data_IF_494680498400
#
_entry.id   IF_494680498400
#
_cell.length_a   1.000
_cell.length_b   1.000
_cell.length_c   1.000
_cell.angle_alpha   90.00
_cell.angle_beta   90.00
_cell.angle_gamma   90.00
#
_symmetry.space_group_name_H-M   'P 1'
#
loop_
_entity.id
_entity.type
_entity.pdbx_description
1 polymer ?
#
# COMPACT_ATOMS: atom_id res chain seq x y z
N UNK A 1 -19.23 21.04 57.87
CA UNK A 1 -17.84 21.57 57.21
C UNK A 1 -17.92 21.37 56.02
N UNK A 2 -17.77 22.51 55.38
CA UNK A 2 -17.53 22.44 54.18
C UNK A 2 -16.48 22.23 53.52
N UNK A 3 -15.42 21.60 52.91
CA UNK A 3 -14.17 21.58 52.79
C UNK A 3 -14.02 22.50 51.29
N UNK A 4 -13.09 23.18 51.68
CA UNK A 4 -13.19 24.30 50.37
C UNK A 4 -11.54 23.78 49.44
N UNK A 5 -12.21 23.06 48.36
CA UNK A 5 -11.40 22.42 47.49
C UNK A 5 -10.57 24.02 46.89
N UNK A 6 -8.88 23.57 47.29
CA UNK A 6 -8.35 24.66 46.87
C UNK A 6 -8.02 24.91 45.14
N UNK A 7 -8.71 25.13 44.43
CA UNK A 7 -8.74 25.37 42.90
C UNK A 7 -7.41 26.38 42.73
N UNK A 8 -6.05 26.06 42.85
CA UNK A 8 -5.17 26.74 41.89
C UNK A 8 -5.09 26.81 40.47
N UNK A 9 -5.01 28.47 40.26
CA UNK A 9 -5.36 29.10 38.99
C UNK A 9 -3.54 28.76 38.32
N UNK A 10 -3.58 28.76 37.34
CA UNK A 10 -2.14 28.66 36.30
C UNK A 10 -1.31 29.91 36.38
N UNK A 11 -0.17 29.65 37.00
CA UNK A 11 0.54 30.79 37.16
C UNK A 11 1.19 31.42 35.44
N UNK A 12 1.64 32.73 35.34
CA UNK A 12 1.95 33.38 34.22
C UNK A 12 3.06 31.58 33.17
N UNK A 13 4.25 31.71 34.49
CA UNK A 13 5.43 30.77 34.14
C UNK A 13 4.73 29.73 33.34
N UNK A 14 3.95 28.82 34.16
CA UNK A 14 3.56 27.46 33.99
C UNK A 14 2.61 27.84 32.43
N UNK A 15 1.50 29.01 32.29
CA UNK A 15 1.30 28.84 30.58
C UNK A 15 2.19 29.34 29.88
N UNK A 16 3.68 30.16 30.22
CA UNK A 16 4.28 30.09 29.19
C UNK A 16 5.12 28.96 28.27
N UNK A 17 5.33 27.69 29.84
CA UNK A 17 5.67 26.91 29.56
C UNK A 17 5.05 25.75 28.80
N UNK A 18 3.94 25.91 28.72
CA UNK A 18 3.09 25.09 28.06
C UNK A 18 3.00 26.04 27.03
N UNK A 19 2.44 26.87 26.37
CA UNK A 19 2.63 27.94 25.13
C UNK A 19 3.86 27.14 23.74
N UNK A 20 4.51 27.21 25.22
CA UNK A 20 6.30 26.60 24.71
C UNK A 20 6.60 25.27 23.94
N UNK A 21 5.77 24.03 24.61
CA UNK A 21 5.76 23.25 24.43
C UNK A 21 4.07 22.66 23.90
N UNK A 22 3.30 23.23 23.49
CA UNK A 22 2.43 22.96 22.03
C UNK A 22 3.53 23.74 21.12
N UNK A 23 4.14 24.63 20.80
CA UNK A 23 4.67 25.00 19.88
C UNK A 23 5.63 24.34 19.15
N UNK A 24 6.39 23.47 20.14
CA UNK A 24 7.39 22.44 19.69
C UNK A 24 6.30 20.78 19.45
N UNK A 25 5.27 20.63 20.38
CA UNK A 25 4.52 19.50 19.94
C UNK A 25 3.35 19.13 19.00
N UNK A 26 2.81 20.22 18.82
CA UNK A 26 1.94 20.54 17.70
C UNK A 26 2.35 20.47 16.58
N UNK A 27 3.53 20.68 15.57
CA UNK A 27 3.78 20.06 13.99
C UNK A 27 4.15 18.74 14.35
N UNK A 28 5.02 18.42 15.41
CA UNK A 28 6.10 17.32 15.46
C UNK A 28 4.22 15.97 14.97
N UNK A 29 3.60 16.32 15.78
CA UNK A 29 2.05 15.56 15.93
C UNK A 29 1.45 15.55 14.61
N UNK A 30 0.98 16.75 13.92
CA UNK A 30 0.71 17.23 12.39
C UNK A 30 1.34 16.39 11.65
N UNK A 31 2.51 16.11 11.59
CA UNK A 31 3.46 15.24 10.62
C UNK A 31 3.28 13.99 10.69
N UNK A 32 3.01 13.75 12.05
CA UNK A 32 2.79 11.97 12.12
C UNK A 32 1.53 11.60 11.74
N UNK A 33 0.72 12.33 11.76
CA UNK A 33 -0.88 12.02 11.82
C UNK A 33 -0.86 11.89 10.08
N UNK A 34 -0.37 12.98 9.49
CA UNK A 34 -0.52 12.98 7.42
C UNK A 34 0.38 11.98 7.15
N UNK A 35 1.60 11.78 7.79
CA UNK A 35 2.69 10.66 7.57
C UNK A 35 1.86 9.23 7.45
N UNK A 36 1.05 9.01 8.85
CA UNK A 36 0.42 7.96 9.05
C UNK A 36 -0.90 7.62 7.69
N UNK A 37 -1.70 8.72 7.54
CA UNK A 37 -2.46 8.75 6.68
C UNK A 37 -2.36 8.34 4.97
N UNK A 38 -0.66 8.89 4.87
CA UNK A 38 -0.36 8.44 3.18
C UNK A 38 0.02 7.27 3.49
N UNK A 39 0.79 7.20 4.72
CA UNK A 39 0.95 5.11 4.57
C UNK A 39 -0.58 4.27 4.37
N UNK A 40 -1.15 4.75 5.12
CA UNK A 40 -3.00 3.95 4.87
C UNK A 40 -3.12 3.63 3.55
N UNK A 41 -3.66 5.10 2.63
CA UNK A 41 -3.48 5.02 1.60
C UNK A 41 -2.81 4.37 0.56
N UNK A 42 -1.59 4.17 0.66
CA UNK A 42 -0.39 3.14 0.02
C UNK A 42 -0.54 1.93 0.55
N UNK A 43 -0.88 1.65 1.84
CA UNK A 43 -1.09 -0.23 2.50
C UNK A 43 -2.43 -0.50 2.10
N UNK A 44 -3.75 0.22 1.71
CA UNK A 44 -4.89 0.15 0.83
C UNK A 44 -4.83 -0.80 -0.55
N UNK A 45 -3.90 0.27 -1.34
CA UNK A 45 -3.15 0.05 -2.32
C UNK A 45 -2.78 -0.98 -3.01
N UNK A 46 -1.76 -1.09 -2.25
CA UNK A 46 -0.82 -1.91 -1.80
C UNK A 46 -1.61 -3.49 -1.51
N UNK A 47 -2.54 -3.65 -1.02
CA UNK A 47 -3.01 -4.88 -0.82
C UNK A 47 -4.08 -5.25 -1.50
N UNK A 48 -4.81 -3.84 -2.35
CA UNK A 48 -5.32 -4.35 -3.42
C UNK A 48 -4.56 -4.99 -4.59
N UNK A 49 -3.61 -4.44 -4.84
CA UNK A 49 -2.74 -4.39 -5.71
C UNK A 49 -1.93 -6.33 -5.48
N UNK A 50 -1.92 -6.45 -4.45
CA UNK A 50 -1.60 -7.67 -3.79
C UNK A 50 -2.79 -9.07 -4.83
N UNK A 51 -3.92 -8.96 -3.77
CA UNK A 51 -4.98 -9.52 -4.51
C UNK A 51 -5.07 -9.37 -5.87
N UNK A 52 -4.64 -8.39 -6.64
CA UNK A 52 -4.91 -8.59 -7.88
C UNK A 52 -3.99 -9.84 -8.89
N UNK A 53 -2.82 -9.33 -8.05
CA UNK A 53 -1.57 -10.02 -8.73
C UNK A 53 -1.82 -11.55 -8.11
N UNK A 54 -2.56 -11.93 -7.15
CA UNK A 54 -2.58 -13.00 -6.71
C UNK A 54 -3.58 -14.06 -7.92
N UNK A 55 -4.96 -13.30 -8.20
CA UNK A 55 -5.82 -13.42 -9.25
C UNK A 55 -5.34 -14.04 -10.54
N UNK A 56 -4.25 -12.51 -10.82
CA UNK A 56 -3.75 -12.56 -12.06
C UNK A 56 -2.70 -14.24 -12.48
N UNK A 57 -2.26 -14.41 -11.60
CA UNK A 57 -0.94 -15.60 -11.33
C UNK A 57 -2.03 -16.59 -11.25
N UNK A 58 -2.52 -17.13 -10.39
CA UNK A 58 -3.71 -18.21 -10.49
C UNK A 58 -4.39 -18.01 -12.12
N UNK A 59 -5.16 -17.20 -12.69
CA UNK A 59 -5.26 -16.86 -14.25
C UNK A 59 -4.32 -17.62 -14.87
N UNK A 60 -3.18 -17.11 -15.02
CA UNK A 60 -1.99 -17.68 -16.02
C UNK A 60 -1.89 -18.86 -16.07
N UNK A 61 -1.56 -19.25 -14.72
CA UNK A 61 -0.90 -20.61 -14.46
C UNK A 61 -2.31 -21.93 -14.79
N UNK A 62 -3.23 -21.46 -14.46
CA UNK A 62 -4.46 -22.41 -15.12
C UNK A 62 -4.47 -22.33 -16.22
N UNK A 63 -4.61 -20.97 -16.49
CA UNK A 63 -5.00 -21.58 -18.96
C UNK A 63 -3.38 -21.63 -19.24
N UNK A 64 -2.42 -22.08 -18.58
CA UNK A 64 -1.05 -22.14 -19.05
C UNK A 64 -0.38 -21.59 -20.01
N UNK A 65 -1.04 -20.48 -19.69
CA UNK A 65 -0.39 -18.88 -20.60
C UNK A 65 0.80 -18.44 -20.53
N UNK A 66 1.39 -18.62 -18.88
CA UNK A 66 2.77 -18.34 -18.88
C UNK A 66 3.87 -19.23 -19.37
N UNK A 67 3.25 -19.63 -20.14
CA UNK A 67 4.42 -20.51 -21.30
C UNK A 67 4.65 -20.03 -22.52
N UNK A 68 3.72 -19.00 -22.77
CA UNK A 68 3.67 -17.95 -24.20
C UNK A 68 4.74 -16.99 -23.66
N UNK A 69 5.09 -17.15 -22.82
CA UNK A 69 6.35 -16.01 -22.20
C UNK A 69 6.28 -14.51 -21.27
N UNK A 70 6.50 -13.48 -21.30
CA UNK A 70 6.21 -12.32 -20.79
C UNK A 70 5.23 -11.70 -21.70
N UNK A 71 4.17 -11.14 -20.75
CA UNK A 71 2.78 -10.81 -20.99
C UNK A 71 2.62 -9.03 -20.28
N UNK A 72 1.53 -8.52 -20.69
CA UNK A 72 1.42 -7.46 -20.08
C UNK A 72 -0.25 -7.05 -20.34
N UNK A 73 -1.02 -5.93 -19.44
CA UNK A 73 -2.14 -6.00 -19.68
C UNK A 73 -3.21 -4.59 -18.52
N UNK A 74 -4.23 -4.66 -19.01
CA UNK A 74 -4.85 -4.24 -17.73
C UNK A 74 -5.29 -4.93 -17.48
N UNK A 75 -6.37 -4.73 -16.17
CA UNK A 75 -7.11 -5.34 -15.07
C UNK A 75 -9.05 -4.64 -15.92
N UNK A 76 -9.20 -5.90 -17.37
CA UNK A 76 -10.49 -5.31 -17.77
C UNK A 76 -11.80 -5.61 -16.13
N UNK A 77 -12.16 -4.65 -16.84
CA UNK A 77 -13.44 -4.82 -15.56
C UNK A 77 -14.77 -4.37 -16.27
N UNK A 78 -15.83 -5.63 -15.94
CA UNK A 78 -17.28 -5.49 -16.74
C UNK A 78 -18.59 -4.68 -15.61
N UNK A 79 -18.07 -4.01 -14.53
CA UNK A 79 -19.06 -3.48 -13.76
C UNK A 79 -18.88 -1.94 -13.16
N UNK A 80 -19.59 -1.31 -12.94
CA UNK A 80 -19.06 -0.01 -12.45
C UNK A 80 -18.09 0.02 -11.38
N UNK A 81 -17.15 -0.85 -10.78
CA UNK A 81 -15.59 -0.99 -10.09
C UNK A 81 -14.80 -0.43 -10.75
N UNK A 82 -14.86 -0.16 -12.44
CA UNK A 82 -13.81 -0.05 -13.57
C UNK A 82 -13.27 1.27 -13.26
N UNK A 83 -13.74 2.58 -12.81
CA UNK A 83 -12.92 3.25 -12.72
C UNK A 83 -12.16 3.50 -11.87
N UNK A 84 -12.28 2.39 -10.57
CA UNK A 84 -11.06 2.14 -9.35
C UNK A 84 -9.76 1.46 -10.12
N UNK A 85 -10.35 0.22 -11.23
CA UNK A 85 -9.33 -0.88 -11.34
C UNK A 85 -8.69 -0.50 -12.67
N UNK A 86 -8.88 0.44 -13.80
CA UNK A 86 -8.47 1.07 -14.32
C UNK A 86 -7.19 1.59 -14.33
N UNK A 87 -6.92 1.88 -13.19
CA UNK A 87 -5.77 2.39 -12.21
C UNK A 87 -4.78 1.19 -12.23
N UNK A 88 -4.58 0.17 -12.71
CA UNK A 88 -3.63 -1.08 -12.25
C UNK A 88 -3.30 -1.73 -13.50
N UNK A 89 -2.28 -1.83 -13.95
CA UNK A 89 -1.91 -2.30 -14.81
C UNK A 89 -0.86 -4.08 -14.33
N UNK A 90 -0.53 -4.85 -14.77
CA UNK A 90 0.27 -5.73 -14.99
C UNK A 90 1.11 -6.31 -15.80
N UNK A 91 2.31 -6.70 -15.41
CA UNK A 91 3.24 -7.71 -16.28
C UNK A 91 3.49 -8.68 -15.39
N UNK A 92 3.53 -9.77 -16.85
CA UNK A 92 4.33 -10.96 -16.40
C UNK A 92 5.58 -11.23 -17.22
N UNK A 93 6.12 -11.85 -16.20
CA UNK A 93 7.98 -11.70 -16.84
C UNK A 93 8.15 -13.72 -16.27
N UNK A 94 8.74 -14.11 -17.16
CA UNK A 94 9.08 -15.59 -17.07
C UNK A 94 10.52 -15.57 -17.22
N UNK A 95 11.08 -16.53 -16.60
CA UNK A 95 12.48 -16.52 -16.35
C UNK A 95 13.02 -18.32 -15.91
N UNK A 96 13.93 -19.21 -16.93
CA UNK A 96 14.35 -19.84 -16.46
C UNK A 96 14.72 -20.17 -14.79
N UNK A 97 14.48 -21.16 -13.89
CA UNK A 97 14.91 -21.20 -12.83
C UNK A 97 16.36 -22.31 -12.76
N UNK A 98 17.06 -21.61 -12.46
CA UNK A 98 18.32 -22.37 -12.18
C UNK A 98 18.59 -23.59 -11.95
N UNK A 99 17.57 -24.27 -10.77
CA UNK A 99 18.47 -25.56 -10.14
C UNK A 99 17.66 -26.33 -10.94
N UNK A 100 16.21 -26.21 -11.47
CA UNK A 100 15.29 -27.30 -12.09
C UNK A 100 15.03 -27.13 -13.65
N UNK A 101 14.09 -27.80 -13.62
CA UNK A 101 13.35 -27.54 -15.16
C UNK A 101 11.95 -26.92 -15.00
N UNK A 102 11.94 -25.91 -14.10
CA UNK A 102 11.23 -25.29 -13.90
C UNK A 102 11.20 -23.25 -14.74
N UNK A 103 10.17 -23.19 -14.48
CA UNK A 103 10.49 -21.69 -14.68
C UNK A 103 9.87 -20.57 -13.48
N UNK A 104 10.60 -19.36 -13.12
CA UNK A 104 9.64 -18.48 -12.08
C UNK A 104 8.93 -17.74 -13.00
N UNK A 105 7.88 -17.14 -12.51
CA UNK A 105 6.80 -16.65 -12.95
C UNK A 105 6.42 -15.83 -12.23
N UNK A 106 6.67 -14.38 -12.62
CA UNK A 106 6.65 -12.91 -11.63
C UNK A 106 5.38 -12.19 -12.19
N UNK A 107 4.01 -11.85 -11.72
CA UNK A 107 3.14 -11.23 -11.87
C UNK A 107 3.46 -9.68 -11.01
N UNK A 108 3.61 -8.78 -11.77
CA UNK A 108 4.18 -7.25 -10.91
C UNK A 108 2.43 -6.81 -11.36
N UNK A 109 1.75 -5.86 -10.59
CA UNK A 109 0.81 -4.99 -10.74
C UNK A 109 1.11 -3.50 -9.84
N UNK A 110 0.98 -2.76 -11.25
CA UNK A 110 1.45 -1.17 -11.07
C UNK A 110 -0.14 -0.46 -10.60
N UNK A 111 0.58 0.45 -9.67
CA UNK A 111 -0.80 1.23 -8.85
C UNK A 111 0.18 2.70 -8.76
N UNK A 112 -0.62 3.65 -9.01
CA UNK A 112 -0.67 5.62 -8.69
C UNK A 112 -0.99 5.44 -7.22
N UNK A 113 -0.43 6.19 -6.04
CA UNK A 113 -0.94 6.67 -5.14
C UNK A 113 -0.16 8.35 -5.40
N UNK A 114 -1.11 9.24 -4.93
CA UNK A 114 -0.64 10.84 -5.19
C UNK A 114 1.10 11.02 -6.26
N UNK A 115 0.28 10.67 -7.29
CA UNK A 115 1.50 10.32 -8.91
C UNK A 115 2.61 9.87 -8.90
N UNK A 116 2.66 8.95 -7.51
CA UNK A 116 4.00 7.93 -7.47
C UNK A 116 3.50 6.94 -7.83
N UNK A 117 3.83 6.46 -8.87
CA UNK A 117 3.93 4.89 -9.43
C UNK A 117 4.44 3.69 -8.42
N UNK A 118 4.03 2.59 -7.87
CA UNK A 118 4.45 1.66 -6.97
C UNK A 118 4.19 0.72 -7.84
N UNK A 119 4.77 -0.51 -7.12
CA UNK A 119 4.12 -1.84 -7.57
C UNK A 119 4.03 -2.82 -6.35
N UNK A 120 3.03 -4.07 -6.61
CA UNK A 120 3.10 -5.40 -5.53
C UNK A 120 3.16 -6.43 -6.38
N UNK A 121 4.20 -7.47 -6.51
CA UNK A 121 4.49 -8.73 -7.03
C UNK A 121 4.14 -9.57 -6.05
N UNK A 122 4.25 -10.88 -7.14
CA UNK A 122 3.70 -12.29 -6.79
C UNK A 122 4.52 -13.14 -7.49
N UNK A 123 4.83 -14.33 -7.17
CA UNK A 123 5.95 -15.11 -7.91
C UNK A 123 5.44 -16.37 -7.54
N UNK A 124 6.27 -17.36 -8.38
CA UNK A 124 5.63 -18.59 -8.39
C UNK A 124 6.96 -19.54 -9.14
N UNK A 125 6.90 -20.79 -8.72
CA UNK A 125 7.19 -21.50 -9.58
C UNK A 125 6.62 -22.50 -10.48
N UNK A 126 6.33 -22.92 -11.55
CA UNK A 126 5.90 -23.36 -12.54
C UNK A 126 6.80 -24.68 -13.39
N UNK A 127 6.61 -26.29 -13.36
CA UNK A 127 7.07 -26.93 -14.02
C UNK A 127 6.58 -26.57 -15.48
N UNK A 128 7.88 -27.01 -16.26
CA UNK A 128 7.56 -27.08 -17.96
C UNK A 128 6.93 -28.27 -18.63
#
# INVERSE_FOLDING_TARGET
>A
MIKKRNIRAFTFAEILAAMLFMAIVIPVTVRGISFANRLGVLAERKRAAQVLAEKKLNELILDESWREGNQSGEFADSTEEADARSQYTWTLETSPWTDDDMRLVIVNVFYKVQETEHSASVATLAVE
#
